data_IF_222078671478
#
_entry.id   IF_222078671478
#
_cell.length_a   1.000
_cell.length_b   1.000
_cell.length_c   1.000
_cell.angle_alpha   90.00
_cell.angle_beta   90.00
_cell.angle_gamma   90.00
#
_symmetry.space_group_name_H-M   'P 1'
#
loop_
_entity.id
_entity.type
_entity.pdbx_description
1 polymer ?
#
# COMPACT_ATOMS: atom_id res chain seq x y z
N UNK A 1 6.82 -16.31 1.46
CA UNK A 1 6.00 -15.60 0.43
C UNK A 1 4.90 -15.16 1.91
N UNK A 2 4.30 -14.09 1.62
CA UNK A 2 3.42 -13.46 2.42
C UNK A 2 2.05 -13.36 1.76
N UNK A 3 1.00 -13.29 2.50
CA UNK A 3 -0.19 -13.30 1.28
C UNK A 3 -0.48 -11.78 1.60
N UNK A 4 -1.42 -10.91 0.52
CA UNK A 4 -2.28 -9.62 1.17
C UNK A 4 -3.77 -9.90 0.64
N UNK A 5 -4.75 -8.93 0.91
CA UNK A 5 -6.04 -9.03 1.03
C UNK A 5 -5.83 -7.47 -0.27
N UNK A 6 -6.69 -7.79 -0.74
CA UNK A 6 -7.24 -6.60 -2.14
C UNK A 6 -8.95 -6.68 -1.84
N UNK A 7 -9.57 -5.18 -1.59
CA UNK A 7 -10.52 -4.92 -1.46
C UNK A 7 -11.10 -3.91 -2.73
N UNK A 8 -12.08 -4.56 -3.63
CA UNK A 8 -12.81 -3.53 -4.23
C UNK A 8 -13.90 -2.54 -3.83
N UNK A 9 -13.98 -1.15 -3.73
CA UNK A 9 -14.71 -0.32 -3.04
C UNK A 9 -15.28 0.42 -4.45
N UNK A 10 -15.02 0.51 -5.39
CA UNK A 10 -15.52 0.90 -6.67
C UNK A 10 -15.63 -0.47 -7.63
N UNK A 11 -16.54 -0.32 -8.63
CA UNK A 11 -16.80 -1.49 -9.60
C UNK A 11 -15.34 -1.15 -10.68
N UNK A 12 -14.91 -1.89 -10.44
CA UNK A 12 -13.90 -2.42 -11.41
C UNK A 12 -13.62 -2.84 -12.48
N UNK A 13 -13.22 -2.66 -13.39
CA UNK A 13 -13.10 -3.72 -14.84
C UNK A 13 -12.21 -4.76 -14.87
N UNK A 14 -12.35 -5.34 -15.85
CA UNK A 14 -11.41 -6.91 -15.66
C UNK A 14 -9.76 -6.28 -16.51
N UNK A 15 -10.01 -5.29 -17.05
CA UNK A 15 -8.63 -5.10 -17.08
C UNK A 15 -8.03 -4.11 -16.84
N UNK A 16 -8.60 -3.41 -16.23
CA UNK A 16 -7.89 -2.30 -14.67
C UNK A 16 -7.53 -3.57 -13.49
N UNK A 17 -8.20 -4.53 -13.16
CA UNK A 17 -7.63 -5.81 -12.42
C UNK A 17 -6.28 -6.19 -12.62
N UNK A 18 -6.18 -6.62 -13.88
CA UNK A 18 -5.16 -7.15 -14.98
C UNK A 18 -4.30 -6.15 -14.75
N UNK A 19 -4.42 -5.31 -15.09
CA UNK A 19 -3.00 -4.22 -15.47
C UNK A 19 -2.74 -3.65 -13.65
N UNK A 20 -3.50 -3.77 -11.97
CA UNK A 20 -2.84 -3.48 -11.22
C UNK A 20 -1.78 -4.79 -10.87
N UNK A 21 -2.70 -5.90 -11.37
CA UNK A 21 -1.96 -7.64 -10.87
C UNK A 21 -0.53 -7.17 -11.43
N UNK A 22 -0.90 -6.93 -12.94
CA UNK A 22 0.51 -7.00 -13.79
C UNK A 22 1.30 -5.84 -13.59
N UNK A 23 0.83 -4.86 -12.92
CA UNK A 23 1.93 -3.59 -12.74
C UNK A 23 2.97 -3.93 -11.20
N UNK A 24 2.04 -4.20 -10.22
CA UNK A 24 2.40 -4.63 -9.11
C UNK A 24 2.96 -5.69 -8.58
N UNK A 25 2.91 -6.62 -9.83
CA UNK A 25 4.26 -7.56 -9.97
C UNK A 25 5.32 -7.85 -11.21
N UNK A 26 5.48 -6.44 -11.70
CA UNK A 26 6.50 -6.78 -12.71
C UNK A 26 7.55 -5.99 -11.74
N UNK A 27 7.46 -5.38 -10.84
CA UNK A 27 9.45 -4.80 -10.05
C UNK A 27 9.68 -5.87 -10.13
N UNK A 28 11.17 -4.95 -10.25
CA UNK A 28 12.47 -5.97 -10.03
C UNK A 28 12.55 -6.42 -8.50
N UNK A 29 11.86 -5.62 -7.79
CA UNK A 29 11.42 -6.45 -6.47
C UNK A 29 10.33 -7.44 -5.82
N UNK A 30 9.70 -7.46 -6.95
CA UNK A 30 9.08 -8.50 -6.86
C UNK A 30 9.21 -10.00 -7.14
N UNK A 31 9.01 -11.48 -6.23
CA UNK A 31 9.37 -12.41 -6.71
C UNK A 31 9.00 -12.73 -8.02
N UNK A 32 10.15 -13.89 -8.73
CA UNK A 32 9.62 -14.15 -9.78
C UNK A 32 8.75 -15.06 -10.02
N UNK A 33 7.84 -15.60 -9.02
CA UNK A 33 6.29 -16.15 -9.06
C UNK A 33 5.84 -15.37 -8.31
N UNK A 34 5.37 -13.98 -8.69
CA UNK A 34 4.68 -12.90 -7.81
C UNK A 34 3.26 -13.47 -7.72
N UNK A 35 2.61 -14.29 -6.56
CA UNK A 35 1.29 -14.30 -5.99
C UNK A 35 1.13 -14.93 -4.64
N UNK A 36 0.75 -14.01 -3.65
CA UNK A 36 -0.08 -14.30 -3.25
C UNK A 36 -0.96 -12.84 -2.81
N UNK A 37 -2.04 -12.80 -3.58
CA UNK A 37 -3.33 -11.70 -3.04
C UNK A 37 -4.65 -12.27 -3.18
N UNK A 38 -5.27 -11.93 -2.38
CA UNK A 38 -6.66 -12.47 -2.02
C UNK A 38 -7.58 -10.93 -2.24
N UNK A 39 -7.75 -11.61 -3.40
CA UNK A 39 -8.96 -10.72 -4.14
C UNK A 39 -10.23 -10.51 -3.21
N UNK A 40 -11.18 -10.08 -2.25
CA UNK A 40 -11.86 -10.05 -1.60
C UNK A 40 -13.24 -9.69 -2.37
N UNK A 41 -13.95 -10.71 -2.90
CA UNK A 41 -15.22 -10.04 -3.93
C UNK A 41 -16.41 -9.82 -3.14
N UNK A 42 -16.63 -10.30 -2.07
CA UNK A 42 -17.62 -10.10 -1.42
C UNK A 42 -17.63 -10.33 0.30
N UNK A 43 -18.03 -9.47 1.44
CA UNK A 43 -17.68 -10.28 2.93
C UNK A 43 -18.45 -11.53 3.57
N UNK A 44 -19.04 -11.94 1.86
CA UNK A 44 -19.02 -14.08 2.62
C UNK A 44 -18.63 -14.57 1.66
N UNK A 45 -17.34 -14.51 1.00
CA UNK A 45 -16.59 -14.45 0.42
C UNK A 45 -15.42 -15.28 1.46
N UNK A 46 -15.13 -16.46 1.44
CA UNK A 46 -13.99 -17.27 2.15
C UNK A 46 -13.04 -16.42 1.72
N UNK A 47 -12.06 -16.16 3.24
CA UNK A 47 -10.62 -15.44 2.91
C UNK A 47 -9.41 -16.50 2.31
N UNK A 48 -10.08 -17.93 2.59
CA UNK A 48 -9.47 -19.17 2.05
C UNK A 48 -10.14 -19.46 0.32
N UNK A 49 -9.02 -19.22 -0.25
CA UNK A 49 -9.04 -19.58 -1.43
C UNK A 49 -7.89 -19.72 -2.57
N UNK A 50 -7.72 -20.28 -3.62
CA UNK A 50 -6.35 -20.14 -4.51
C UNK A 50 -6.31 -18.87 -4.90
N UNK A 51 -5.25 -18.00 -4.85
CA UNK A 51 -4.37 -16.54 -5.61
C UNK A 51 -5.69 -16.66 -7.01
N UNK A 52 -6.88 -16.08 -6.63
CA UNK A 52 -7.80 -15.59 -7.89
C UNK A 52 -7.07 -15.68 -9.33
N UNK A 53 -7.24 -16.13 -9.73
CA UNK A 53 -6.92 -16.58 -11.65
C UNK A 53 -8.14 -15.30 -12.28
N UNK A 54 -7.10 -14.39 -13.27
CA UNK A 54 -7.90 -13.26 -13.79
C UNK A 54 -9.68 -12.78 -13.66
N UNK A 55 -9.94 -12.28 -13.60
CA UNK A 55 -11.13 -12.02 -12.55
C UNK A 55 -11.97 -12.11 -14.18
N UNK A 56 -13.56 -13.16 -13.45
CA UNK A 56 -14.51 -12.96 -14.93
C UNK A 56 -14.37 -11.94 -15.26
N UNK A 57 -14.82 -11.85 -16.88
CA UNK A 57 -15.09 -10.45 -17.70
C UNK A 57 -16.55 -9.83 -16.63
N UNK A 58 -17.17 -10.20 -16.29
CA UNK A 58 -18.46 -9.77 -15.09
C UNK A 58 -17.69 -9.99 -13.27
N UNK A 59 -17.17 -8.59 -13.54
CA UNK A 59 -16.43 -8.48 -11.77
C UNK A 59 -17.53 -8.48 -11.10
N UNK A 60 -18.67 -8.61 -9.90
CA UNK A 60 -18.60 -7.36 -9.42
C UNK A 60 -18.41 -7.73 -7.44
N UNK A 61 -18.06 -6.44 -7.20
CA UNK A 61 -17.69 -6.31 -5.67
C UNK A 61 -18.88 -6.18 -4.46
N UNK A 62 -19.32 -6.92 -3.57
CA UNK A 62 -19.98 -6.56 -3.01
C UNK A 62 -19.25 -5.60 -1.59
N UNK A 63 -18.14 -4.98 -1.75
CA UNK A 63 -17.17 -4.07 -0.82
C UNK A 63 -17.83 -2.31 -1.62
N UNK A 64 -18.60 -2.86 -2.57
CA UNK A 64 -18.92 -1.37 -3.18
C UNK A 64 -19.06 -0.31 -1.92
N UNK A 65 -18.73 0.93 -2.28
CA UNK A 65 -18.77 2.17 -1.08
C UNK A 65 -18.40 1.21 0.16
N UNK A 66 -17.68 0.68 0.31
CA UNK A 66 -17.66 0.19 2.03
C UNK A 66 -16.74 1.01 3.02
N UNK A 67 -17.13 1.63 3.94
CA UNK A 67 -16.39 2.68 4.38
C UNK A 67 -14.91 1.51 5.19
N UNK A 68 -13.61 2.95 5.17
CA UNK A 68 -12.60 2.10 5.27
C UNK A 68 -12.56 1.65 6.72
N UNK A 69 -13.18 2.11 7.41
CA UNK A 69 -13.23 1.47 9.04
C UNK A 69 -14.06 0.05 9.13
N UNK A 70 -15.23 -0.65 8.19
CA UNK A 70 -15.31 -1.84 7.55
C UNK A 70 -14.51 -3.23 7.39
N UNK A 71 -13.79 -2.32 6.72
CA UNK A 71 -12.53 -3.06 6.00
C UNK A 71 -11.63 -3.34 6.93
N UNK A 72 -10.99 -2.45 7.72
CA UNK A 72 -10.59 -2.42 8.56
C UNK A 72 -11.04 -3.53 9.78
N UNK A 73 -12.16 -2.99 10.28
CA UNK A 73 -12.73 -3.64 11.32
C UNK A 73 -12.86 -5.56 10.47
N UNK A 74 -12.76 -5.88 9.66
CA UNK A 74 -13.00 -7.03 8.55
C UNK A 74 -11.71 -7.58 8.84
N UNK A 75 -10.58 -7.00 8.68
CA UNK A 75 -9.11 -7.45 8.38
C UNK A 75 -9.11 -7.94 10.09
N UNK A 76 -9.25 -7.26 10.90
CA UNK A 76 -8.90 -7.77 12.27
C UNK A 76 -9.84 -8.65 12.72
N UNK A 77 -10.97 -8.64 12.50
CA UNK A 77 -12.13 -9.71 13.32
C UNK A 77 -11.85 -11.00 12.06
N UNK A 78 -12.02 -10.95 11.19
CA UNK A 78 -12.56 -12.26 10.19
C UNK A 78 -11.05 -12.53 9.92
N UNK A 79 -9.79 -11.76 10.21
CA UNK A 79 -8.42 -12.37 9.57
C UNK A 79 -7.68 -12.99 10.64
N UNK A 80 -7.59 -11.88 11.94
CA UNK A 80 -6.91 -12.31 12.93
C UNK A 80 -7.33 -13.06 13.83
N UNK A 81 -8.55 -13.04 14.32
CA UNK A 81 -8.93 -14.09 14.92
C UNK A 81 -9.55 -15.40 15.46
N UNK A 82 -9.88 -15.80 13.86
CA UNK A 82 -10.17 -17.09 13.74
C UNK A 82 -9.76 -18.21 12.87
N UNK A 83 -8.15 -17.88 12.59
CA UNK A 83 -7.50 -19.13 12.53
C UNK A 83 -7.46 -20.20 11.10
N UNK A 84 -8.99 -19.45 10.36
CA UNK A 84 -9.41 -20.30 9.45
C UNK A 84 -8.85 -20.04 7.66
N UNK A 85 -7.49 -19.58 8.29
CA UNK A 85 -7.12 -19.41 6.69
C UNK A 85 -6.32 -20.48 6.17
N UNK A 86 -6.16 -20.28 4.88
CA UNK A 86 -5.67 -21.74 4.29
C UNK A 86 -3.80 -21.24 4.15
N UNK A 87 -4.03 -22.47 4.42
CA UNK A 87 -1.86 -22.99 3.94
C UNK A 87 -1.55 -22.23 2.48
N UNK A 88 -1.30 -20.89 2.45
CA UNK A 88 -1.16 -20.20 1.41
C UNK A 88 0.26 -20.32 1.64
N UNK A 89 1.48 -20.92 0.28
CA UNK A 89 2.37 -20.29 0.47
C UNK A 89 2.82 -18.45 0.45
N UNK A 90 2.75 -18.01 2.17
CA UNK A 90 1.88 -16.86 2.18
C UNK A 90 1.42 -16.84 3.45
N UNK A 91 2.29 -16.31 4.52
CA UNK A 91 1.43 -15.68 5.81
C UNK A 91 0.97 -14.58 5.17
N UNK A 92 -1.05 -14.86 5.75
CA UNK A 92 -1.45 -13.58 5.21
C UNK A 92 -0.66 -11.82 6.29
N UNK A 93 -0.81 -11.36 5.64
CA UNK A 93 -0.45 -10.35 6.72
C UNK A 93 -1.42 -9.74 7.06
N UNK A 94 -1.83 -10.01 8.45
CA UNK A 94 -2.97 -9.94 9.55
C UNK A 94 -3.09 -8.23 9.41
N UNK A 95 -1.75 -7.50 9.51
CA UNK A 95 -2.06 -6.03 9.58
C UNK A 95 -1.67 -5.22 8.31
N UNK A 96 -2.50 -6.01 7.04
CA UNK A 96 -2.01 -5.07 5.93
C UNK A 96 -3.22 -5.42 4.32
N UNK A 97 -3.76 -4.75 4.29
CA UNK A 97 -4.43 -4.70 2.92
C UNK A 97 -4.38 -3.62 1.96
N UNK A 98 -5.05 -3.48 0.85
CA UNK A 98 -4.90 -2.91 -0.72
C UNK A 98 -6.40 -2.35 -0.34
N UNK A 99 -6.75 -1.33 -1.09
CA UNK A 99 -8.17 -0.74 -1.14
C UNK A 99 -8.29 0.10 -2.89
N UNK A 100 -8.73 -0.68 -3.38
CA UNK A 100 -8.99 -0.28 -5.04
C UNK A 100 -10.51 0.23 -5.13
N UNK A 101 -10.02 1.95 -5.27
CA UNK A 101 -11.03 2.83 -4.81
C UNK A 101 -11.16 3.64 -6.10
N UNK A 102 -13.01 5.01 -6.21
CA UNK A 102 -12.86 5.22 -7.28
C UNK A 102 -12.02 6.07 -8.10
N UNK A 103 -10.59 6.44 -7.48
CA UNK A 103 -9.48 7.30 -7.92
C UNK A 103 -8.39 6.04 -8.46
N UNK A 104 -8.58 5.16 -8.35
CA UNK A 104 -7.66 3.99 -9.01
C UNK A 104 -7.90 3.66 -10.41
N UNK A 105 -9.89 4.16 -10.42
CA UNK A 105 -9.61 4.23 -11.99
C UNK A 105 -9.45 5.39 -12.96
N UNK A 106 -9.25 5.90 -12.58
CA UNK A 106 -8.84 7.08 -12.97
C UNK A 106 -7.26 7.81 -13.41
N UNK A 107 -6.55 6.98 -12.33
CA UNK A 107 -4.96 7.59 -12.14
C UNK A 107 -4.53 6.34 -11.69
N UNK A 108 -4.47 4.84 -11.98
CA UNK A 108 -3.36 3.70 -11.60
C UNK A 108 -2.87 3.79 -10.13
N UNK A 109 -4.03 4.60 -9.27
CA UNK A 109 -3.19 4.35 -7.61
C UNK A 109 -3.82 3.24 -6.99
N UNK A 110 -3.50 2.72 -6.42
CA UNK A 110 -4.00 2.17 -4.72
C UNK A 110 -4.04 2.44 -3.72
N UNK A 111 -4.71 2.31 -2.83
CA UNK A 111 -4.47 2.73 -1.39
C UNK A 111 -3.58 1.17 -0.53
N UNK A 112 -2.38 1.72 0.30
CA UNK A 112 -1.99 0.47 0.83
C UNK A 112 -2.45 0.73 2.13
N UNK A 113 -2.73 0.07 3.45
CA UNK A 113 -3.40 0.16 4.81
C UNK A 113 -2.62 -0.72 5.18
N UNK A 114 -2.02 -0.08 6.38
CA UNK A 114 -0.88 -0.77 7.46
C UNK A 114 -0.99 -0.51 8.83
N UNK A 115 -1.61 -1.72 9.91
CA UNK A 115 -1.40 -1.29 11.21
C UNK A 115 -0.10 -1.48 11.65
N UNK A 116 -0.21 -0.21 12.19
CA UNK A 116 1.43 -0.67 12.74
C UNK A 116 0.85 -0.10 14.24
N UNK A 117 1.44 -1.21 15.17
CA UNK A 117 1.36 -1.91 16.80
C UNK A 117 2.58 -1.23 17.63
N UNK A 118 2.64 -0.32 18.32
CA UNK A 118 3.52 -0.02 18.83
C UNK A 118 3.17 0.85 20.28
N UNK A 119 4.33 0.96 21.10
CA UNK A 119 4.45 1.17 22.64
C UNK A 119 4.72 2.99 22.45
N UNK A 120 3.75 3.52 23.59
CA UNK A 120 4.27 5.05 23.27
C UNK A 120 5.65 5.58 23.79
N UNK A 121 6.21 6.39 22.92
CA UNK A 121 7.62 6.74 23.30
C UNK A 121 7.52 7.42 24.79
N UNK A 122 9.05 6.76 25.81
CA UNK A 122 9.23 6.36 26.59
C UNK A 122 8.89 5.76 27.26
N UNK A 123 7.83 4.42 26.77
CA UNK A 123 7.46 3.42 27.94
C UNK A 123 8.10 2.40 27.33
N UNK A 124 9.66 2.24 27.15
CA UNK A 124 10.20 0.93 26.73
C UNK A 124 10.85 0.16 27.79
N UNK A 125 10.66 0.33 29.04
CA UNK A 125 11.05 -0.94 29.86
C UNK A 125 10.43 -2.26 30.74
N UNK A 126 9.23 -1.72 30.47
CA UNK A 126 7.96 -2.93 30.28
C UNK A 126 7.00 -2.91 29.27
N UNK A 127 7.09 -4.15 28.71
CA UNK A 127 5.79 -3.72 27.53
C UNK A 127 4.55 -4.77 27.96
N UNK A 128 4.05 -3.30 27.96
CA UNK A 128 2.33 -3.88 28.51
C UNK A 128 1.74 -3.62 27.13
N UNK A 129 0.79 -5.03 26.91
CA UNK A 129 0.12 -4.77 25.58
C UNK A 129 -1.23 -3.75 26.00
N UNK A 130 -1.61 -3.29 27.57
CA UNK A 130 -2.85 -3.18 27.67
C UNK A 130 -2.55 -1.19 27.11
N UNK A 131 -1.17 -0.74 26.87
CA UNK A 131 -0.60 0.18 26.77
C UNK A 131 -0.20 0.46 24.91
N UNK A 132 -0.39 -0.65 24.44
CA UNK A 132 0.06 -0.66 22.97
C UNK A 132 -1.20 -0.28 22.02
N UNK A 133 -0.52 1.39 21.20
CA UNK A 133 -1.17 1.61 19.76
C UNK A 133 -1.29 1.24 18.82
N UNK A 134 -2.70 1.02 18.29
CA UNK A 134 -2.69 1.00 17.02
C UNK A 134 -3.18 1.55 16.69
N UNK A 135 -2.54 1.96 15.21
CA UNK A 135 -2.58 3.01 14.58
C UNK A 135 -2.90 2.49 13.00
N UNK A 136 -3.72 2.92 12.00
CA UNK A 136 -3.67 2.22 10.23
C UNK A 136 -2.64 3.49 10.01
N UNK A 137 -1.58 3.16 9.46
CA UNK A 137 -0.71 4.55 8.61
C UNK A 137 -1.58 3.99 6.90
N UNK A 138 -1.51 5.01 5.82
CA UNK A 138 -2.32 4.48 4.49
C UNK A 138 -1.57 5.63 4.16
N UNK A 139 -1.10 5.16 2.62
CA UNK A 139 -0.50 5.74 1.73
C UNK A 139 -1.16 4.99 0.39
N UNK A 140 -1.50 6.41 -0.85
CA UNK A 140 -1.70 5.77 -2.01
C UNK A 140 -0.48 5.98 -2.42
N UNK A 141 -0.96 5.00 -3.43
CA UNK A 141 0.46 4.25 -4.30
C UNK A 141 -0.01 4.35 -5.78
N UNK A 142 0.76 4.01 -6.71
CA UNK A 142 1.02 3.33 -7.92
C UNK A 142 0.60 2.62 -7.97
N UNK A 143 -0.06 1.51 -9.02
CA UNK A 143 -0.12 0.00 -8.79
C UNK A 143 1.38 -0.47 -8.47
N UNK A 144 2.07 0.07 -9.86
CA UNK A 144 3.85 -0.84 -9.70
C UNK A 144 4.30 -0.67 -8.04
N UNK A 145 3.94 0.21 -7.61
CA UNK A 145 4.25 0.56 -5.90
C UNK A 145 3.61 -0.07 -4.80
N UNK A 146 2.45 -0.91 -5.09
CA UNK A 146 1.87 -1.46 -4.15
C UNK A 146 2.46 -2.59 -3.21
N UNK A 147 3.12 -3.79 -4.00
CA UNK A 147 3.94 -4.22 -3.42
C UNK A 147 4.97 -4.26 -3.18
N UNK A 148 6.17 -3.22 -4.02
CA UNK A 148 6.82 -3.09 -2.90
C UNK A 148 6.98 -2.44 -1.52
N UNK A 149 6.01 -1.73 -1.47
CA UNK A 149 5.34 -0.84 -0.24
C UNK A 149 5.35 -1.55 1.15
N UNK A 150 4.44 -2.81 0.58
CA UNK A 150 3.72 -3.47 1.42
C UNK A 150 4.81 -4.47 1.50
N UNK A 151 5.46 -5.30 1.20
CA UNK A 151 6.84 -5.98 1.10
C UNK A 151 7.71 -5.55 2.15
N UNK A 152 8.28 -4.11 2.11
CA UNK A 152 8.81 -3.31 3.45
C UNK A 152 8.16 -3.29 4.06
N UNK A 153 6.84 -2.73 4.60
CA UNK A 153 6.53 -2.55 5.56
C UNK A 153 6.00 -3.93 6.29
N UNK A 154 6.04 -4.94 5.67
CA UNK A 154 6.31 -6.86 6.16
C UNK A 154 7.81 -6.89 7.01
N UNK A 155 8.42 -6.74 6.21
CA UNK A 155 10.10 -6.77 6.64
C UNK A 155 10.59 -6.01 6.87
N UNK A 156 10.37 -4.33 7.50
CA UNK A 156 10.86 -3.53 8.23
C UNK A 156 9.80 -2.22 8.63
N UNK A 157 8.93 -2.11 8.91
CA UNK A 157 7.52 -1.13 8.73
C UNK A 157 8.63 0.26 9.29
N UNK A 158 9.86 0.46 9.89
CA UNK A 158 10.44 1.74 10.46
C UNK A 158 11.57 2.09 9.47
N UNK A 159 11.90 1.06 8.68
CA UNK A 159 13.20 1.66 7.48
C UNK A 159 12.15 1.84 6.07
N UNK A 160 10.88 1.61 6.28
CA UNK A 160 9.83 2.54 5.11
C UNK A 160 9.18 4.08 6.20
N UNK A 161 9.14 4.14 7.05
CA UNK A 161 9.01 5.13 7.68
C UNK A 161 10.25 6.50 7.90
N UNK A 162 11.63 5.64 8.08
CA UNK A 162 12.60 6.60 7.59
C UNK A 162 12.55 7.01 6.01
N UNK A 163 12.23 6.19 5.51
CA UNK A 163 12.62 6.67 4.04
C UNK A 163 11.56 8.00 3.54
N UNK A 164 10.19 7.93 4.83
CA UNK A 164 9.57 9.27 4.55
C UNK A 164 10.01 10.35 5.26
N UNK A 165 10.55 10.11 6.05
CA UNK A 165 11.01 11.55 6.71
C UNK A 165 12.39 12.46 6.15
N UNK A 166 13.21 11.73 4.95
CA UNK A 166 14.04 12.18 4.56
C UNK A 166 13.26 13.29 3.18
N UNK A 167 12.23 12.96 2.60
CA UNK A 167 11.74 13.57 1.40
C UNK A 167 11.90 13.31 0.45
N UNK A 168 13.32 12.41 0.41
CA UNK A 168 14.27 12.32 -0.86
C UNK A 168 14.38 10.75 -1.43
N UNK A 169 14.19 9.63 -0.50
CA UNK A 169 13.96 8.60 -0.89
C UNK A 169 12.26 8.10 -0.87
N UNK A 170 11.44 8.31 -0.19
CA UNK A 170 9.77 8.96 -0.64
C UNK A 170 9.62 10.04 -0.30
N UNK A 171 8.66 11.00 -1.08
CA UNK A 171 7.78 11.65 -0.71
C UNK A 171 6.51 11.49 -1.25
N UNK A 172 5.17 12.48 -0.37
CA UNK A 172 3.96 12.72 -1.37
C UNK A 172 3.75 13.66 -2.26
N UNK A 173 3.46 13.54 -3.65
CA UNK A 173 3.39 14.28 -4.37
C UNK A 173 1.85 15.33 -4.38
N UNK A 174 1.61 16.35 -5.38
CA UNK A 174 0.92 17.43 -4.87
C UNK A 174 -0.50 16.80 -5.43
N UNK A 175 -0.79 15.37 -6.05
CA UNK A 175 -1.72 14.71 -5.98
C UNK A 175 -1.93 13.80 -4.29
N UNK A 176 -0.96 14.40 -3.43
CA UNK A 176 -1.37 12.84 -2.51
C UNK A 176 -0.89 11.33 -2.71
N UNK A 177 -0.25 11.35 -3.63
CA UNK A 177 0.53 10.24 -4.36
C UNK A 177 1.50 9.74 -3.50
N UNK A 178 2.00 8.96 -2.63
CA UNK A 178 3.15 8.90 -2.14
C UNK A 178 4.43 8.01 -3.23
N UNK A 179 5.30 8.83 -3.89
CA UNK A 179 6.63 8.32 -4.33
C UNK A 179 7.54 7.78 -3.68
N UNK A 180 7.45 6.31 -4.07
CA UNK A 180 8.92 5.64 -3.53
C UNK A 180 10.15 5.55 -4.85
N UNK A 181 10.58 6.85 -4.55
CA UNK A 181 11.88 7.52 -5.07
C UNK A 181 12.87 6.36 -5.38
N UNK A 182 13.46 5.99 -4.78
CA UNK A 182 14.26 5.01 -4.73
C UNK A 182 14.25 3.87 -5.05
N UNK A 183 12.70 3.39 -4.72
CA UNK A 183 12.65 1.70 -5.31
C UNK A 183 11.83 2.19 -7.23
N UNK A 184 10.90 2.99 -6.83
CA UNK A 184 10.82 3.88 -8.22
C UNK A 184 12.77 3.74 -9.51
N UNK A 185 13.16 4.46 -8.90
CA UNK A 185 14.31 4.97 -9.48
C UNK A 185 15.33 3.64 -10.12
N UNK A 186 15.40 2.58 -9.56
CA UNK A 186 16.12 1.54 -9.27
C UNK A 186 15.78 0.09 -10.33
N UNK A 187 14.99 1.07 -11.26
CA UNK A 187 14.19 0.38 -12.89
C UNK A 187 14.13 1.04 -13.93
N UNK A 188 15.26 2.35 -14.04
CA UNK A 188 15.21 2.88 -15.29
C UNK A 188 17.04 3.20 -15.27
N UNK A 189 17.59 3.05 -16.35
CA UNK A 189 18.87 3.90 -17.10
C UNK A 189 18.30 4.93 -16.80
N UNK A 190 19.13 6.40 -16.36
CA UNK A 190 18.67 7.68 -17.01
C UNK A 190 18.87 7.76 -18.68
N UNK A 191 17.84 9.22 -18.69
CA UNK A 191 18.31 10.13 -19.42
C UNK A 191 18.62 11.23 -18.48
N UNK A 192 19.16 12.03 -18.90
CA UNK A 192 20.02 13.46 -17.67
C UNK A 192 19.19 13.73 -17.44
N UNK A 193 19.56 15.12 -16.21
CA UNK A 193 18.85 15.98 -15.42
C UNK A 193 17.94 16.77 -15.55
N UNK A 194 17.59 17.20 -17.08
CA UNK A 194 16.98 18.42 -17.21
C UNK A 194 15.70 18.68 -16.93
N UNK A 195 14.79 17.66 -17.04
CA UNK A 195 13.19 17.45 -16.55
C UNK A 195 12.75 17.74 -15.79
N UNK A 196 13.70 18.00 -14.36
CA UNK A 196 12.68 18.55 -13.16
C UNK A 196 11.93 19.69 -12.86
N UNK A 197 10.60 19.80 -13.40
CA UNK A 197 10.77 21.31 -13.02
C UNK A 197 11.33 21.68 -11.72
N UNK A 198 11.52 23.09 -11.12
CA UNK A 198 11.63 23.40 -10.37
C UNK A 198 10.73 23.43 -9.16
N UNK A 199 11.27 22.93 -8.09
CA UNK A 199 10.60 22.80 -6.48
C UNK A 199 9.53 24.30 -6.52
N UNK A 200 8.63 24.66 -6.10
CA UNK A 200 7.77 25.78 -5.28
C UNK A 200 8.58 26.55 -4.46
N UNK A 201 7.53 27.63 -3.64
CA UNK A 201 7.59 28.88 -4.02
C UNK A 201 9.32 29.17 -2.90
N UNK A 202 10.04 30.31 -4.40
CA UNK A 202 11.07 30.96 -3.51
C UNK A 202 10.83 31.69 -2.61
N UNK A 203 11.47 31.88 -0.92
CA UNK A 203 11.17 33.09 -0.18
C UNK A 203 11.65 34.75 -1.20
N UNK A 204 10.65 35.43 -1.31
CA UNK A 204 11.38 36.72 -1.59
C UNK A 204 11.90 36.91 -0.12
N UNK A 205 12.79 38.33 -0.45
CA UNK A 205 13.61 38.98 0.53
C UNK A 205 14.66 38.64 1.33
N UNK A 206 15.83 39.10 1.32
CA UNK A 206 15.65 40.62 2.11
C UNK A 206 16.81 41.22 0.83
N UNK A 207 16.53 42.43 0.44
CA UNK A 207 16.79 43.85 0.04
C UNK A 207 17.97 44.02 1.28
N UNK A 208 19.26 44.20 0.55
CA UNK A 208 20.28 44.34 1.73
C UNK A 208 21.10 45.21 0.45
N UNK A 209 21.08 46.57 0.31
CA UNK A 209 22.12 47.57 -0.54
C UNK A 209 22.28 48.48 0.71
N UNK A 210 23.79 48.39 1.23
CA UNK A 210 23.97 49.32 1.96
C UNK A 210 25.59 49.84 1.42
N UNK A 211 25.59 51.29 1.27
CA UNK A 211 26.60 52.09 0.67
C UNK A 211 28.38 51.65 0.70
#
# INVERSE_FOLDING_TARGET
MTTWVVFCTAQMSKELLETFIKESTQGRFTPKDPSPWVLQKTPAAPVAGPCFGVPAPIFQTGFENAPILSLQEFVTTKINDKGDMPDVPGELSNSSFIVLDKRSIVDLTCEVHYRYDHMPEGEWLEYDKALEIQEWKVWRVRFRMAWPLLAGLWHGPEDIFDMFEGGTKAYIDEKGVAQLAAVEQDTYEFPEFEDRAPLGPEERTTSGTSD
#
